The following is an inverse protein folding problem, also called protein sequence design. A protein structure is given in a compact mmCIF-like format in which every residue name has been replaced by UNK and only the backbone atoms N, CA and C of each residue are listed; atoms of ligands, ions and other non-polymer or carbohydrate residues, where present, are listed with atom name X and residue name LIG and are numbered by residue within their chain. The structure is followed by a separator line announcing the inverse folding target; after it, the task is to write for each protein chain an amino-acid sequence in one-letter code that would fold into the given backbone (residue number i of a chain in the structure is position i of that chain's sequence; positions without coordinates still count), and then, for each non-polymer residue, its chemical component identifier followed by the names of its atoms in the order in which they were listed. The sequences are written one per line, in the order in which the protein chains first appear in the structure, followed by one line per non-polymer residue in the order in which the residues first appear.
data_IF_772339633053
#
_entry.id   IF_772339633053
#
_cell.length_a   1.000
_cell.length_b   1.000
_cell.length_c   1.000
_cell.angle_alpha   90.00
_cell.angle_beta   90.00
_cell.angle_gamma   90.00
#
_symmetry.space_group_name_H-M   'P 1'
#
loop_
_entity.id
_entity.type
_entity.pdbx_description
1 polymer ?
#
# COMPACT_ATOMS: atom_id res chain seq x y z
N UNK A 1 0.97 2.85 -19.73
CA UNK A 1 2.61 2.85 -18.95
C UNK A 1 2.97 3.65 -18.72
N UNK A 2 2.92 4.40 -17.86
CA UNK A 2 3.13 5.30 -17.39
C UNK A 2 4.52 5.78 -17.03
N UNK A 3 5.08 6.85 -17.13
CA UNK A 3 6.75 7.32 -17.47
C UNK A 3 6.48 8.24 -16.35
N UNK A 4 7.15 8.34 -15.39
CA UNK A 4 6.82 9.44 -14.50
C UNK A 4 8.54 10.01 -14.25
N UNK A 5 9.25 11.14 -14.90
CA UNK A 5 10.03 11.87 -14.51
C UNK A 5 10.09 12.92 -13.92
N UNK A 6 10.40 13.30 -12.41
CA UNK A 6 10.40 13.89 -11.68
C UNK A 6 11.94 15.03 -11.84
N UNK A 7 11.33 16.00 -11.85
CA UNK A 7 12.74 16.79 -11.42
C UNK A 7 12.67 17.98 -10.48
N UNK A 8 13.85 17.70 -9.50
CA UNK A 8 13.76 18.28 -8.52
C UNK A 8 15.05 19.19 -8.07
N UNK A 9 14.80 20.52 -8.01
CA UNK A 9 16.30 21.00 -7.53
C UNK A 9 16.81 21.00 -6.44
N UNK A 10 18.24 21.34 -6.26
CA UNK A 10 19.50 21.94 -5.22
C UNK A 10 19.36 20.56 -4.73
N UNK A 11 20.31 19.43 -4.67
CA UNK A 11 21.30 18.61 -3.66
C UNK A 11 20.77 17.28 -2.99
N UNK A 12 19.46 16.87 -3.84
CA UNK A 12 18.87 16.04 -3.76
C UNK A 12 19.04 15.14 -4.70
N UNK A 13 19.71 13.68 -4.35
CA UNK A 13 19.78 12.55 -5.59
C UNK A 13 18.47 12.43 -5.95
N UNK A 14 18.45 12.43 -7.36
CA UNK A 14 17.13 11.93 -8.46
C UNK A 14 16.94 10.71 -8.21
N UNK A 15 16.31 9.95 -7.67
CA UNK A 15 16.01 8.49 -7.48
C UNK A 15 14.57 8.50 -8.32
N UNK A 16 15.67 7.62 -9.51
CA UNK A 16 14.79 7.08 -11.20
C UNK A 16 14.04 5.86 -10.62
N UNK A 17 12.84 5.97 -10.72
CA UNK A 17 12.32 4.92 -9.99
C UNK A 17 10.81 4.89 -11.52
N UNK A 18 10.51 3.39 -11.37
CA UNK A 18 8.93 2.95 -12.26
C UNK A 18 8.13 2.81 -10.97
N UNK A 19 6.50 2.53 -11.53
CA UNK A 19 5.84 2.38 -10.73
C UNK A 19 5.17 0.88 -11.68
N UNK A 20 4.94 -0.39 -11.28
CA UNK A 20 4.04 -1.31 -12.55
C UNK A 20 3.09 -1.66 -11.29
N UNK A 21 1.74 -1.69 -12.19
CA UNK A 21 0.80 -1.87 -11.33
C UNK A 21 -0.21 -3.22 -12.08
N UNK A 22 -0.87 -4.40 -11.34
CA UNK A 22 -1.73 -5.12 -11.48
C UNK A 22 -2.73 -5.05 -10.58
N UNK A 23 -4.38 -5.17 -11.70
CA UNK A 23 -5.30 -5.32 -11.00
C UNK A 23 -5.28 -7.30 -10.77
N UNK A 24 -5.77 -7.41 -9.75
CA UNK A 24 -6.16 -8.92 -9.56
C UNK A 24 -7.04 -9.08 -8.45
N UNK A 25 -7.26 -10.55 -7.99
CA UNK A 25 -8.27 -11.49 -7.52
C UNK A 25 -9.49 -11.09 -7.82
N UNK A 26 -10.80 -11.44 -7.30
CA UNK A 26 -11.57 -10.98 -7.85
C UNK A 26 -12.92 -9.75 -7.46
N UNK A 27 -12.19 -9.39 -6.66
CA UNK A 27 -12.45 -7.98 -6.60
C UNK A 27 -11.53 -6.51 -6.85
N UNK A 28 -10.41 -6.99 -7.60
CA UNK A 28 -9.85 -6.12 -8.31
C UNK A 28 -8.99 -5.21 -7.45
N UNK A 29 -8.33 -5.71 -6.83
CA UNK A 29 -7.22 -5.12 -5.99
C UNK A 29 -5.86 -4.92 -6.73
N UNK A 30 -5.67 -3.53 -6.54
CA UNK A 30 -4.10 -2.95 -7.17
C UNK A 30 -3.14 -3.19 -6.30
N UNK A 31 -2.12 -4.27 -6.94
CA UNK A 31 -0.37 -5.21 -6.24
C UNK A 31 0.21 -4.55 -7.48
N UNK A 32 1.07 -3.19 -6.46
CA UNK A 32 1.39 -2.75 -7.24
C UNK A 32 3.16 -3.03 -7.25
N UNK A 33 4.48 -2.78 -7.87
CA UNK A 33 5.92 -2.86 -7.99
C UNK A 33 6.50 -1.78 -7.78
N UNK A 34 6.94 -1.05 -6.86
CA UNK A 34 7.72 -0.14 -6.78
C UNK A 34 8.92 -0.61 -7.05
N UNK A 35 9.57 0.07 -7.90
CA UNK A 35 11.25 0.12 -8.76
C UNK A 35 12.04 0.89 -8.54
N UNK A 36 13.10 0.98 -8.14
CA UNK A 36 14.01 1.73 -8.12
C UNK A 36 14.96 1.08 -9.33
N UNK A 37 15.06 1.99 -10.41
CA UNK A 37 15.97 1.54 -10.99
C UNK A 37 17.35 2.08 -11.54
N UNK A 38 17.71 2.47 -10.59
CA UNK A 38 19.19 3.01 -10.33
C UNK A 38 19.69 1.81 -9.51
N UNK A 39 19.69 1.05 -8.82
CA UNK A 39 19.84 -0.14 -7.65
C UNK A 39 19.32 -1.05 -8.33
N UNK A 40 18.75 -1.40 -9.17
CA UNK A 40 17.48 -2.67 -9.31
C UNK A 40 17.07 -2.97 -8.45
N UNK A 41 16.11 -2.56 -7.60
CA UNK A 41 15.75 -3.53 -6.40
C UNK A 41 14.36 -3.07 -6.38
N UNK A 42 13.37 -3.21 -5.74
CA UNK A 42 11.71 -3.31 -5.93
C UNK A 42 11.08 -4.11 -4.83
N UNK A 43 10.41 -3.21 -4.18
CA UNK A 43 9.55 -3.50 -3.48
C UNK A 43 8.13 -4.17 -3.69
N UNK A 44 7.18 -4.92 -3.21
CA UNK A 44 5.75 -5.10 -3.62
C UNK A 44 5.50 -4.83 -2.62
N UNK A 45 3.71 -4.21 -3.12
CA UNK A 45 2.55 -3.76 -2.14
C UNK A 45 1.30 -4.08 -2.20
N UNK A 46 0.81 -4.68 -1.26
CA UNK A 46 -0.31 -5.48 -1.53
C UNK A 46 -0.59 -7.07 -2.53
N UNK A 47 0.42 -7.78 -2.25
CA UNK A 47 0.32 -9.20 -2.80
C UNK A 47 -0.81 -9.81 -3.21
N UNK A 48 -1.90 -9.22 -3.67
CA UNK A 48 -3.43 -9.88 -3.98
C UNK A 48 -3.86 -10.63 -4.22
N UNK A 49 -3.43 -11.47 -5.16
CA UNK A 49 -4.08 -13.26 -5.78
C UNK A 49 -2.71 -13.01 -6.77
N UNK A 50 -3.03 -14.30 -6.94
CA UNK A 50 -1.99 -14.93 -8.10
C UNK A 50 -1.01 -14.80 -8.38
N UNK A 51 0.33 -15.13 -7.37
CA UNK A 51 1.59 -15.13 -6.66
C UNK A 51 2.47 -15.35 -8.50
N UNK A 52 1.81 -16.06 -9.60
CA UNK A 52 2.72 -16.64 -11.06
C UNK A 52 2.47 -15.14 -11.67
N UNK A 53 1.19 -14.18 -11.46
CA UNK A 53 1.25 -12.77 -12.60
C UNK A 53 2.31 -11.83 -11.68
N UNK A 54 2.02 -12.10 -10.18
CA UNK A 54 2.75 -11.27 -9.62
C UNK A 54 4.65 -11.89 -9.82
N UNK A 55 4.85 -13.02 -9.74
CA UNK A 55 6.35 -13.24 -10.24
C UNK A 55 6.42 -12.78 -11.76
N UNK A 56 5.90 -13.07 -12.79
CA UNK A 56 5.85 -12.65 -13.77
C UNK A 56 6.74 -11.07 -14.00
N UNK A 57 5.32 -10.26 -13.19
CA UNK A 57 5.92 -8.98 -13.01
C UNK A 57 7.42 -8.50 -12.60
N UNK A 58 7.50 -8.81 -11.38
CA UNK A 58 8.84 -8.80 -10.65
C UNK A 58 9.73 -9.19 -12.03
N UNK A 59 9.75 -10.30 -12.71
CA UNK A 59 10.52 -10.59 -13.73
C UNK A 59 11.15 -10.06 -14.82
N UNK A 60 9.95 -9.13 -15.50
CA UNK A 60 9.87 -8.41 -16.17
C UNK A 60 10.42 -6.85 -15.90
N UNK A 61 10.34 -6.36 -14.83
CA UNK A 61 10.98 -5.51 -13.73
C UNK A 61 12.51 -5.63 -13.97
N UNK A 62 13.06 -6.66 -14.13
CA UNK A 62 14.77 -6.75 -14.04
C UNK A 62 14.87 -6.12 -13.01
N UNK A 63 14.09 -6.50 -11.54
CA UNK A 63 14.78 -5.85 -10.20
C UNK A 63 14.57 -7.04 -9.17
N UNK A 64 15.35 -7.03 -8.54
CA UNK A 64 15.44 -7.59 -7.17
C UNK A 64 14.48 -7.59 -6.05
N UNK A 65 13.46 -8.28 -5.77
CA UNK A 65 12.46 -8.23 -5.02
C UNK A 65 13.44 -7.61 -3.30
N UNK A 66 12.83 -6.89 -2.82
CA UNK A 66 13.82 -6.73 -1.56
C UNK A 66 12.51 -6.82 0.06
N UNK A 67 11.67 -6.86 -0.61
CA UNK A 67 10.38 -6.42 0.84
C UNK A 67 9.22 -6.59 0.01
N UNK A 68 8.15 -7.58 0.86
CA UNK A 68 6.85 -7.19 0.70
C UNK A 68 6.10 -6.42 1.52
N UNK A 69 5.19 -4.96 1.55
CA UNK A 69 4.84 -3.55 2.33
C UNK A 69 3.01 -4.30 1.88
N UNK A 70 2.37 -4.46 3.27
CA UNK A 70 0.92 -5.31 3.35
C UNK A 70 0.27 -3.79 4.00
N UNK A 71 -0.62 -2.73 3.23
CA UNK A 71 -1.07 -1.79 3.77
C UNK A 71 -2.32 -2.17 4.76
N UNK A 72 -3.14 -3.02 4.85
CA UNK A 72 -3.63 -3.60 5.46
C UNK A 72 -3.95 -5.16 5.61
N UNK A 73 -4.43 -5.79 5.67
CA UNK A 73 -4.83 -7.60 6.34
C UNK A 73 -6.09 -8.08 5.71
N UNK A 74 -6.94 -7.42 4.97
CA UNK A 74 -8.27 -7.92 4.37
C UNK A 74 -7.50 -9.00 3.18
N UNK A 75 -8.61 -9.94 3.25
CA UNK A 75 -7.88 -10.96 2.17
C UNK A 75 -7.78 -11.00 0.90
N UNK A 76 -8.26 -9.72 0.17
CA UNK A 76 -8.43 -9.77 -0.95
C UNK A 76 -6.23 -8.76 -1.40
N UNK A 77 -6.14 -8.31 -0.38
CA UNK A 77 -4.83 -7.67 -0.68
C UNK A 77 -3.37 -8.83 -0.05
N UNK A 78 -3.86 -9.82 0.46
CA UNK A 78 -2.97 -10.39 1.04
C UNK A 78 -2.95 -12.32 0.47
N UNK A 79 -3.84 -12.13 -0.38
CA UNK A 79 -3.65 -13.66 -0.94
C UNK A 79 -2.47 -14.24 -1.09
N UNK A 80 -1.72 -12.73 -2.38
CA UNK A 80 -0.02 -14.04 -2.94
C UNK A 80 0.63 -13.96 -1.69
N UNK A 81 0.47 -13.24 -0.41
CA UNK A 81 1.75 -13.27 0.66
C UNK A 81 2.71 -13.69 1.33
N UNK A 82 2.46 -15.14 1.31
CA UNK A 82 2.79 -16.38 1.41
C UNK A 82 3.78 -17.04 0.50
N UNK A 83 3.21 -16.92 -0.82
CA UNK A 83 3.79 -17.89 -1.72
C UNK A 83 4.67 -16.99 -2.15
N UNK A 84 4.56 -15.36 -2.54
CA UNK A 84 5.71 -14.77 -3.04
C UNK A 84 6.89 -14.58 -2.06
N UNK A 85 6.39 -14.29 -0.74
CA UNK A 85 7.64 -14.49 0.14
C UNK A 85 8.81 -15.63 0.13
N UNK A 86 7.68 -16.76 -0.02
CA UNK A 86 8.84 -17.86 0.17
C UNK A 86 9.52 -18.24 -1.18
N UNK A 87 8.72 -17.77 -2.01
CA UNK A 87 9.39 -17.74 -3.80
C UNK A 87 10.53 -17.17 -3.46
N UNK A 88 10.53 -15.81 -2.89
CA UNK A 88 11.54 -14.95 -3.49
C UNK A 88 12.70 -14.75 -1.84
N UNK A 89 12.37 -15.58 -1.06
CA UNK A 89 12.92 -15.63 0.42
C UNK A 89 13.13 -13.95 1.25
N UNK A 90 12.11 -13.10 0.79
CA UNK A 90 12.10 -11.80 1.39
C UNK A 90 10.93 -11.88 2.57
N UNK A 91 11.16 -10.90 3.22
CA UNK A 91 10.36 -10.13 4.83
C UNK A 91 8.83 -10.03 4.31
N UNK A 92 7.90 -9.78 4.81
CA UNK A 92 6.63 -9.15 4.84
C UNK A 92 6.58 -8.38 6.29
N UNK A 93 6.11 -6.80 5.87
CA UNK A 93 6.26 -5.96 6.48
C UNK A 93 4.57 -5.49 6.45
N UNK A 94 4.20 -5.25 8.35
CA UNK A 94 2.71 -4.92 8.28
C UNK A 94 3.07 -4.28 9.93
N UNK A 95 1.79 -3.54 9.76
CA UNK A 95 1.79 -2.46 10.80
C UNK A 95 1.32 -3.18 12.37
N UNK A 96 1.72 -3.34 13.39
CA UNK A 96 1.70 -4.14 14.58
C UNK A 96 -0.01 -4.47 15.25
N UNK A 97 -0.82 -3.14 14.57
CA UNK A 97 -2.05 -2.79 15.07
C UNK A 97 -2.79 -4.03 13.78
N UNK A 98 -2.47 -4.51 12.95
CA UNK A 98 -2.90 -5.40 11.97
C UNK A 98 -2.87 -6.39 11.70
N UNK A 99 -2.26 -7.16 13.35
CA UNK A 99 -1.44 -8.55 13.85
C UNK A 99 -2.83 -9.32 13.70
N UNK A 100 -4.21 -9.18 14.40
CA UNK A 100 -5.50 -9.60 14.54
C UNK A 100 -6.41 -9.94 13.49
N UNK A 101 -5.80 -8.61 12.35
CA UNK A 101 -6.64 -8.81 11.02
C UNK A 101 -5.85 -9.66 10.29
N UNK A 102 -4.55 -9.89 10.39
CA UNK A 102 -3.73 -10.61 9.57
C UNK A 102 -3.88 -12.03 9.68
N UNK A 103 -3.97 -12.20 11.40
CA UNK A 103 -4.12 -13.84 11.36
C UNK A 103 -5.30 -14.47 11.46
N UNK A 104 -6.70 -13.92 11.42
CA UNK A 104 -8.42 -14.27 11.48
C UNK A 104 -8.93 -13.99 10.87
N UNK A 105 -9.64 -15.42 9.92
CA UNK A 105 -10.22 -15.49 8.56
C UNK A 105 -11.19 -14.24 8.85
N UNK A 106 -11.79 -14.55 9.80
CA UNK A 106 -13.09 -14.03 10.19
C UNK A 106 -12.97 -12.57 10.26
N UNK A 107 -12.23 -11.60 10.79
CA UNK A 107 -11.53 -10.35 10.29
C UNK A 107 -11.02 -9.89 9.08
N UNK A 108 -10.75 -10.66 8.84
CA UNK A 108 -9.98 -10.33 7.19
C UNK A 108 -10.85 -10.96 6.13
N UNK A 109 -12.14 -11.15 6.59
CA UNK A 109 -13.14 -11.51 5.65
C UNK A 109 -12.73 -12.70 4.72
N UNK A 110 -11.97 -13.37 4.92
CA UNK A 110 -11.43 -14.41 4.18
C UNK A 110 -12.38 -15.53 4.18
N UNK A 111 -12.69 -15.90 5.64
CA UNK A 111 -13.87 -16.74 5.63
C UNK A 111 -15.46 -16.03 4.99
N UNK A 112 -15.48 -15.18 4.77
CA UNK A 112 -16.62 -15.04 3.75
C UNK A 112 -16.70 -15.94 2.44
N UNK A 113 -15.54 -16.08 2.28
CA UNK A 113 -15.62 -16.54 0.41
C UNK A 113 -14.84 -18.01 0.83
N UNK A 114 -14.87 -18.26 1.66
CA UNK A 114 -14.85 -20.11 2.34
C UNK A 114 -13.10 -20.21 2.22
N UNK A 115 -12.22 -19.06 2.29
CA UNK A 115 -10.94 -19.25 3.08
C UNK A 115 -10.99 -19.66 4.21
N UNK A 116 -9.36 -20.23 4.63
CA UNK A 116 -9.31 -20.33 6.17
C UNK A 116 -7.34 -19.33 5.62
N UNK A 117 -7.33 -18.23 5.43
CA UNK A 117 -6.48 -17.22 5.26
C UNK A 117 -6.08 -16.60 6.47
N UNK A 118 -4.34 -16.77 6.43
CA UNK A 118 -4.03 -15.99 7.28
C UNK A 118 -2.35 -15.80 7.12
N UNK A 119 -1.91 -14.38 7.67
CA UNK A 119 -0.68 -14.22 6.89
C UNK A 119 0.12 -13.98 8.35
N UNK A 120 1.09 -14.13 8.64
CA UNK A 120 2.28 -13.57 9.27
C UNK A 120 3.55 -12.65 8.78
N UNK A 121 3.46 -11.64 9.41
CA UNK A 121 4.24 -10.60 9.22
C UNK A 121 5.81 -10.53 9.63
N UNK A 122 6.81 -10.43 9.17
CA UNK A 122 8.59 -10.76 9.40
C UNK A 122 8.55 -9.46 10.39
N UNK A 123 8.24 -8.81 9.98
CA UNK A 123 8.22 -6.89 10.74
C UNK A 123 7.86 -6.63 11.09
N UNK A 124 7.00 -6.27 12.29
CA UNK A 124 6.08 -5.19 12.43
C UNK A 124 6.45 -3.70 12.65
N UNK A 125 5.90 -2.82 12.20
CA UNK A 125 6.22 -1.49 12.02
C UNK A 125 5.26 -0.60 12.96
N UNK A 126 5.79 0.65 13.36
CA UNK A 126 4.60 1.64 14.43
C UNK A 126 3.99 2.91 13.13
N UNK A 127 3.36 3.42 13.63
CA UNK A 127 3.20 4.73 12.77
C UNK A 127 4.64 5.72 12.91
N UNK A 128 5.07 6.49 11.76
CA UNK A 128 5.92 7.13 11.52
C UNK A 128 7.23 6.35 11.49
N UNK A 129 7.45 5.24 11.37
CA UNK A 129 8.54 4.47 11.13
C UNK A 129 9.07 4.42 10.11
N UNK A 130 10.21 4.56 9.78
CA UNK A 130 10.82 4.50 7.98
C UNK A 130 11.26 3.28 7.53
N UNK A 131 10.76 2.79 6.52
CA UNK A 131 11.47 1.63 6.28
C UNK A 131 12.45 1.78 5.22
N UNK A 132 13.60 0.97 5.27
CA UNK A 132 14.38 1.50 4.52
C UNK A 132 14.57 0.03 2.92
N UNK A 133 14.12 -0.11 1.74
CA UNK A 133 13.64 -0.67 0.78
C UNK A 133 14.07 -0.23 -0.06
N UNK A 134 14.78 -1.20 -0.90
CA UNK A 134 15.47 -0.94 -2.17
C UNK A 134 15.38 0.36 -2.88
N UNK A 135 16.51 0.57 -1.62
CA UNK A 135 17.02 1.63 -1.85
C UNK A 135 15.61 3.22 -1.74
N UNK A 136 15.01 3.10 -0.71
CA UNK A 136 13.93 4.28 -0.75
C UNK A 136 13.54 4.48 0.75
N UNK A 137 13.52 5.07 1.77
CA UNK A 137 12.74 5.64 2.38
C UNK A 137 11.35 6.14 2.18
N UNK A 138 10.75 4.80 3.36
CA UNK A 138 9.42 4.79 3.43
C UNK A 138 8.90 4.52 4.07
N UNK A 139 8.12 5.98 4.83
CA UNK A 139 7.05 5.92 5.65
C UNK A 139 6.05 5.49 6.14
N UNK A 140 5.97 4.88 7.48
CA UNK A 140 4.61 4.05 7.30
C UNK A 140 3.84 5.46 8.06
N UNK A 141 2.47 5.54 7.63
CA UNK A 141 1.56 6.20 8.04
C UNK A 141 0.13 5.71 8.60
N UNK A 142 0.11 5.72 9.75
CA UNK A 142 -1.17 4.55 10.37
C UNK A 142 -2.11 5.29 10.54
N UNK A 143 -2.98 4.83 9.54
CA UNK A 143 -4.39 4.94 9.21
C UNK A 143 -5.75 4.34 9.47
N UNK A 144 -5.96 4.32 10.72
CA UNK A 144 -7.08 3.56 11.20
C UNK A 144 -8.27 3.92 10.26
N UNK A 145 -9.56 3.18 10.42
CA UNK A 145 -10.76 3.32 10.29
C UNK A 145 -11.24 2.16 9.08
N UNK A 146 -10.82 2.25 8.11
CA UNK A 146 -10.93 0.70 7.11
C UNK A 146 -10.65 -0.56 7.83
N UNK A 147 -9.21 -0.40 8.38
CA UNK A 147 -9.06 -1.97 9.47
C UNK A 147 -8.37 -0.77 10.81
N UNK A 148 -8.09 -1.63 11.93
CA UNK A 148 -7.43 -0.91 12.95
C UNK A 148 -6.17 -0.47 12.84
N UNK A 149 -5.43 -1.76 11.99
CA UNK A 149 -4.14 -1.20 11.64
C UNK A 149 -3.86 -0.56 10.23
N UNK A 150 -4.57 -0.47 9.45
CA UNK A 150 -4.78 0.29 8.10
C UNK A 150 -3.74 1.53 8.17
N UNK A 151 -2.88 1.26 7.06
CA UNK A 151 -1.18 2.08 6.85
C UNK A 151 -1.04 2.85 6.03
N UNK A 152 -1.03 3.61 5.50
CA UNK A 152 -0.64 4.13 4.26
C UNK A 152 1.01 4.59 3.82
N UNK A 153 1.61 3.72 2.84
CA UNK A 153 3.12 3.80 2.94
C UNK A 153 3.17 5.48 2.18
N UNK A 154 4.49 6.39 2.63
CA UNK A 154 4.48 6.98 1.70
C UNK A 154 5.92 8.04 1.96
N UNK A 155 6.17 8.05 0.57
CA UNK A 155 7.93 8.26 -0.18
C UNK A 155 8.23 9.42 -0.80
N UNK A 156 8.51 10.51 0.31
CA UNK A 156 8.68 11.93 0.02
C UNK A 156 9.51 11.95 -1.10
N UNK A 157 10.91 11.39 -1.00
CA UNK A 157 11.51 11.98 -2.04
C UNK A 157 11.22 11.52 -3.49
N UNK A 158 10.08 11.38 -4.02
CA UNK A 158 9.28 10.54 -4.83
C UNK A 158 8.20 11.05 -5.19
N UNK A 159 7.47 11.92 -4.21
CA UNK A 159 5.99 11.95 -3.95
C UNK A 159 4.94 11.04 -4.05
N UNK A 160 5.21 10.29 -3.64
CA UNK A 160 4.56 8.86 -3.58
C UNK A 160 3.74 8.38 -2.76
N UNK A 161 2.66 8.25 -2.50
CA UNK A 161 2.04 7.37 -1.36
C UNK A 161 1.01 6.65 -2.02
N UNK A 162 1.37 5.17 -1.61
CA UNK A 162 0.04 4.30 -1.30
C UNK A 162 -0.61 3.67 -0.30
N UNK A 163 -2.10 4.53 -0.48
CA UNK A 163 -3.05 4.64 0.30
C UNK A 163 -3.87 3.25 0.54
N UNK A 164 -3.62 2.15 0.38
CA UNK A 164 -4.53 0.53 0.25
C UNK A 164 -5.87 1.13 0.67
N UNK A 165 -6.87 1.13 1.09
CA UNK A 165 -8.43 1.15 1.48
C UNK A 165 -8.28 2.37 2.24
N UNK A 166 -7.53 3.40 2.42
CA UNK A 166 -7.82 4.47 3.40
C UNK A 166 -8.41 5.74 2.47
N UNK A 167 -7.66 6.05 1.45
CA UNK A 167 -8.35 6.83 0.71
C UNK A 167 -7.93 6.98 -0.97
N UNK A 168 -9.10 7.03 -1.46
CA UNK A 168 -9.66 6.60 -3.02
C UNK A 168 -10.09 7.91 -3.69
N UNK A 169 -10.00 7.94 -4.57
CA UNK A 169 -10.60 9.02 -5.79
C UNK A 169 -12.07 9.43 -4.81
N UNK A 170 -12.60 10.59 -5.09
CA UNK A 170 -13.24 11.07 -4.78
C UNK A 170 -13.80 10.48 -3.55
N UNK A 171 -13.31 9.23 -2.84
CA UNK A 171 -14.09 8.30 -1.88
C UNK A 171 -12.97 8.14 -0.75
N UNK A 172 -13.66 7.38 0.13
CA UNK A 172 -13.05 6.90 1.33
C UNK A 172 -13.19 5.18 1.49
N UNK A 173 -12.31 4.27 1.97
CA UNK A 173 -12.74 3.20 2.56
C UNK A 173 -13.83 2.88 3.43
N UNK A 174 -14.17 1.74 2.83
CA UNK A 174 -15.36 1.12 4.02
C UNK A 174 -15.74 1.18 5.09
N UNK A 175 -16.23 1.03 6.05
CA UNK A 175 -16.07 1.39 7.44
C UNK A 175 -16.87 0.36 8.26
N UNK A 176 -17.68 -0.23 7.43
CA UNK A 176 -19.03 -1.24 7.97
C UNK A 176 -18.24 -2.45 8.62
N UNK A 177 -17.28 -3.11 8.53
CA UNK A 177 -16.40 -4.30 8.81
C UNK A 177 -16.15 -4.58 10.06
N UNK A 178 -15.55 -5.26 10.70
CA UNK A 178 -15.17 -5.26 11.99
C UNK A 178 -13.93 -4.67 12.19
N UNK A 179 -13.84 -3.55 13.34
CA UNK A 179 -12.98 -2.94 13.28
C UNK A 179 -12.66 -1.85 12.64
N UNK A 180 -13.70 -1.29 11.67
CA UNK A 180 -14.16 -0.20 11.07
C UNK A 180 -14.41 0.87 11.72
N UNK A 181 -14.13 2.08 11.51
CA UNK A 181 -14.84 3.73 12.06
C UNK A 181 -14.62 4.59 11.12
N UNK A 182 -16.28 4.93 10.80
CA UNK A 182 -16.18 6.35 9.74
C UNK A 182 -14.99 7.51 10.48
N UNK A 183 -15.27 7.97 11.99
CA UNK A 183 -15.00 8.74 12.46
C UNK A 183 -12.96 8.62 12.75
N UNK A 184 -12.88 7.39 12.69
CA UNK A 184 -11.35 7.55 12.54
C UNK A 184 -11.12 7.48 10.99
N UNK A 185 -11.67 6.92 10.52
CA UNK A 185 -10.73 7.15 8.29
C UNK A 185 -10.69 8.59 8.08
N UNK A 186 -11.80 9.28 8.47
CA UNK A 186 -12.17 10.86 8.42
C UNK A 186 -10.74 11.34 8.79
N UNK A 187 -10.76 11.48 10.09
CA UNK A 187 -9.32 11.84 11.36
C UNK A 187 -7.68 11.68 10.46
N UNK A 188 -7.94 10.68 10.06
CA UNK A 188 -6.69 9.60 9.54
C UNK A 188 -6.38 10.39 8.43
N UNK A 189 -7.49 10.57 7.05
CA UNK A 189 -7.02 11.50 5.94
C UNK A 189 -7.00 13.04 6.10
N UNK A 190 -7.53 13.30 7.07
CA UNK A 190 -7.93 15.08 7.65
C UNK A 190 -6.36 15.44 7.84
N UNK A 191 -5.89 14.62 9.39
CA UNK A 191 -5.04 14.72 10.16
C UNK A 191 -3.54 14.86 9.55
N UNK A 192 -3.36 13.73 8.65
CA UNK A 192 -2.21 12.68 8.41
C UNK A 192 -2.14 12.95 6.88
N UNK A 193 -3.55 12.98 5.98
CA UNK A 193 -2.92 13.01 4.59
C UNK A 193 -3.20 14.51 3.93
N UNK A 194 -3.87 14.72 4.35
CA UNK A 194 -4.57 16.08 4.11
C UNK A 194 -3.02 17.22 3.87
N UNK A 195 -2.11 17.00 5.05
CA UNK A 195 -1.16 17.64 5.06
C UNK A 195 0.38 17.82 4.18
N UNK A 196 -0.17 16.22 3.34
CA UNK A 196 1.16 16.17 2.34
C UNK A 196 1.20 17.01 1.28
N UNK A 197 2.06 17.17 0.57
CA UNK A 197 1.85 18.18 -0.34
C UNK A 197 1.14 18.08 -1.50
N UNK A 198 0.23 18.57 -2.38
CA UNK A 198 -0.63 18.58 -3.31
C UNK A 198 -0.56 18.13 -4.48
N UNK A 199 0.97 17.93 -4.64
CA UNK A 199 1.44 17.10 -6.08
C UNK A 199 1.75 15.93 -5.26
N UNK A 200 1.68 15.20 -4.42
CA UNK A 200 1.48 13.80 -3.68
C UNK A 200 0.82 12.77 -4.51
N UNK A 201 1.36 12.26 -5.31
CA UNK A 201 0.48 10.84 -6.15
C UNK A 201 -0.17 9.77 -5.11
N UNK A 202 -1.36 9.53 -5.26
CA UNK A 202 -1.94 8.56 -4.87
C UNK A 202 -2.22 7.30 -5.08
N UNK A 203 -1.84 6.56 -5.01
CA UNK A 203 -2.03 4.81 -5.66
C UNK A 203 -3.00 3.86 -4.45
N UNK A 204 -4.00 4.00 -5.13
CA UNK A 204 -5.16 3.10 -4.54
C UNK A 204 -4.98 1.71 -4.18
N UNK A 205 -5.65 1.02 -2.96
CA UNK A 205 -5.53 -0.41 -3.28
C UNK A 205 -6.81 -0.68 -3.97
N UNK A 206 -7.76 -0.11 -4.57
CA UNK A 206 -8.73 -0.51 -5.79
C UNK A 206 -9.08 0.97 -6.59
N UNK A 207 -9.31 0.87 -8.25
CA UNK A 207 -9.67 1.69 -8.80
C UNK A 207 -8.37 2.49 -9.35
N UNK A 208 -8.90 3.61 -9.67
CA UNK A 208 -8.12 4.55 -10.50
C UNK A 208 -7.21 5.39 -9.46
N UNK A 209 -6.05 5.95 -9.44
CA UNK A 209 -5.07 6.79 -8.58
C UNK A 209 -5.08 8.07 -8.65
N UNK A 210 -4.96 8.84 -8.11
CA UNK A 210 -5.37 10.17 -7.21
C UNK A 210 -4.21 11.17 -6.87
N UNK A 211 -4.32 12.40 -6.48
CA UNK A 211 -3.65 13.05 -5.44
C UNK A 211 -3.96 14.13 -4.27
N UNK A 212 -3.35 14.16 -3.61
CA UNK A 212 -3.48 14.97 -2.49
C UNK A 212 -4.03 16.13 -2.44
N UNK A 213 -3.65 17.00 -3.35
CA UNK A 213 -4.47 18.37 -4.01
C UNK A 213 -5.67 18.01 -4.49
N UNK A 214 -5.82 17.15 -5.56
CA UNK A 214 -7.33 16.87 -6.21
C UNK A 214 -8.26 16.44 -5.23
N UNK A 215 -8.31 15.66 -4.16
CA UNK A 215 -8.57 15.18 -3.04
C UNK A 215 -9.29 16.19 -2.29
N UNK A 216 -7.79 16.89 -2.01
CA UNK A 216 -8.40 17.84 -0.74
C UNK A 216 -9.75 19.03 -1.13
N UNK A 217 -9.60 18.83 -2.61
CA UNK A 217 -10.73 19.57 -3.56
C UNK A 217 -12.14 19.13 -3.41
N UNK A 218 -12.45 17.65 -3.79
CA UNK A 218 -13.19 16.66 -4.87
C UNK A 218 -13.64 16.02 -3.82
N UNK A 219 -12.83 15.49 -2.47
CA UNK A 219 -13.56 14.17 -1.86
C UNK A 219 -14.45 14.73 -1.08
N UNK A 220 -15.86 14.14 -0.71
CA UNK A 220 -16.61 14.92 -0.15
C UNK A 220 -16.83 14.25 0.88
N UNK A 221 -15.93 13.17 1.44
CA UNK A 221 -16.09 12.69 2.86
C UNK A 221 -15.23 13.33 3.73
N UNK A 222 -14.33 14.42 3.03
CA UNK A 222 -13.13 15.40 4.03
C UNK A 222 -13.40 16.71 3.89
N UNK A 223 -14.53 17.45 2.61
CA UNK A 223 -14.79 18.51 2.73
C UNK A 223 -14.22 19.12 3.59
N UNK A 224 -14.64 20.46 3.51
CA UNK A 224 -14.60 21.81 4.44
C UNK A 224 -15.10 22.23 5.46
#
# INVERSE_FOLDING_TARGET
MLRTTAFLTQGLEIIMYKIDVRVLGMVGTNCYLLCNTDTKECVLIDPADNAGKISEMIEQSGCMLKGILLTHGHFDHIMAADEVRDKYNVKVYASAEEKNTLSTPHINLGEAYGMNLSVKADIWHNDGDVLNLAGFDIKAIHTPGHTEGGTCYYIESIGVLFSGDTLFCESVGRTDFLGGSMSDIVHSIKDKLMVLPDDTKVYTGHGEGTSIGYERVHNPFIGA
#
